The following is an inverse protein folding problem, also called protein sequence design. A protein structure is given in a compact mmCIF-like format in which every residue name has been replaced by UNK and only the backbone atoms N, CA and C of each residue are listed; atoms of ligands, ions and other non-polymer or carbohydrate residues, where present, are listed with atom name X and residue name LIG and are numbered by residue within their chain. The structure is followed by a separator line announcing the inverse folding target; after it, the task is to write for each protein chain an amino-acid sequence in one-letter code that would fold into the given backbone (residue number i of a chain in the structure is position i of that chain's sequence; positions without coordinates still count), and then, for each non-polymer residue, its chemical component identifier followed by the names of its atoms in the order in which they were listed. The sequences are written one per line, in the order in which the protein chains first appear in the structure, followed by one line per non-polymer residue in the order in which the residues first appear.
data_IF_780195972812
#
_entry.id   IF_780195972812
#
_cell.length_a   1.000
_cell.length_b   1.000
_cell.length_c   1.000
_cell.angle_alpha   90.00
_cell.angle_beta   90.00
_cell.angle_gamma   90.00
#
_symmetry.space_group_name_H-M   'P 1'
#
loop_
_entity.id
_entity.type
_entity.pdbx_description
1 polymer ?
#
# COMPACT_ATOMS: atom_id res chain seq x y z
N UNK A 1 -9.05 -6.57 9.04
CA UNK A 1 -7.46 -5.63 10.28
C UNK A 1 -6.67 -4.77 9.69
N UNK A 2 -6.37 -4.02 10.65
CA UNK A 2 -5.60 -2.68 9.72
C UNK A 2 -4.05 -3.08 9.51
N UNK A 3 -3.76 -2.41 8.47
CA UNK A 3 -2.22 -2.71 8.29
C UNK A 3 -1.37 -2.77 9.54
N UNK A 4 0.00 -3.63 9.95
CA UNK A 4 0.78 -3.69 10.74
C UNK A 4 1.61 -2.55 10.59
N UNK A 5 1.50 -0.96 11.23
CA UNK A 5 2.25 -0.18 10.98
C UNK A 5 3.96 -0.47 11.52
N UNK A 6 4.30 -1.79 11.93
CA UNK A 6 5.63 -1.99 12.28
C UNK A 6 6.07 -2.86 10.92
N UNK A 7 5.30 -2.94 10.29
CA UNK A 7 5.52 -4.33 9.03
C UNK A 7 7.28 -4.76 8.68
N UNK A 8 7.67 -3.39 8.07
CA UNK A 8 8.97 -3.58 8.37
C UNK A 8 9.72 -4.07 9.31
N UNK A 9 9.62 -4.27 10.15
CA UNK A 9 10.55 -4.55 11.70
C UNK A 9 10.15 -6.21 11.63
N UNK A 10 9.40 -6.59 10.73
CA UNK A 10 8.78 -8.28 11.41
C UNK A 10 8.28 -8.97 9.76
N UNK A 11 8.17 -7.98 9.01
CA UNK A 11 8.06 -8.85 7.27
C UNK A 11 9.83 -8.88 6.67
N UNK A 12 9.85 -9.91 5.66
CA UNK A 12 10.98 -9.40 4.55
C UNK A 12 10.33 -9.22 3.30
N UNK A 13 11.41 -8.18 2.65
CA UNK A 13 10.87 -8.08 1.41
C UNK A 13 10.87 -8.85 0.12
N UNK A 14 9.97 -8.93 -0.13
CA UNK A 14 9.66 -10.30 -1.24
C UNK A 14 10.09 -10.19 -2.67
N UNK A 15 9.56 -8.49 -2.97
CA UNK A 15 9.97 -8.26 -4.22
C UNK A 15 9.79 -6.86 -4.52
N UNK A 16 9.61 -6.29 -5.47
CA UNK A 16 9.95 -4.94 -6.08
C UNK A 16 8.91 -5.26 -6.75
N UNK A 17 7.40 -3.92 -6.98
CA UNK A 17 6.60 -3.65 -7.98
C UNK A 17 6.60 -2.26 -7.99
N UNK A 18 6.81 -1.88 -9.33
CA UNK A 18 6.82 -0.68 -10.53
C UNK A 18 7.47 0.73 -9.60
N UNK A 19 9.17 -0.04 -9.06
CA UNK A 19 10.01 1.34 -7.90
C UNK A 19 10.10 0.96 -6.63
N UNK A 20 8.70 0.55 -5.87
CA UNK A 20 8.41 0.46 -4.72
C UNK A 20 8.79 -0.85 -4.29
N UNK A 21 9.08 -1.46 -2.77
CA UNK A 21 9.35 -2.68 -2.80
C UNK A 21 8.18 -3.15 -2.43
N UNK A 22 7.90 -4.51 -2.34
CA UNK A 22 6.85 -5.75 -1.60
C UNK A 22 7.47 -5.91 -0.35
N UNK A 23 6.96 -5.97 0.50
CA UNK A 23 6.69 -6.75 2.32
C UNK A 23 5.75 -8.09 2.42
N UNK A 24 6.03 -9.15 2.21
CA UNK A 24 5.82 -10.54 2.03
C UNK A 24 5.15 -10.84 3.19
N UNK A 25 4.26 -12.24 3.44
CA UNK A 25 4.32 -13.05 2.25
C UNK A 25 3.57 -12.64 1.20
N UNK A 26 3.95 -12.94 0.10
CA UNK A 26 3.11 -12.98 -1.21
C UNK A 26 3.37 -14.22 -1.73
N UNK A 27 2.37 -15.35 -1.73
CA UNK A 27 1.84 -15.99 -2.50
C UNK A 27 0.26 -15.56 -3.52
N UNK A 28 0.50 -15.44 -4.25
CA UNK A 28 -0.52 -15.11 -5.27
C UNK A 28 -1.56 -16.47 -6.37
N UNK A 29 -2.74 -16.01 -6.46
CA UNK A 29 -3.15 -14.39 -6.17
C UNK A 29 -3.68 -14.24 -4.79
N UNK A 30 -3.90 -15.31 -3.63
CA UNK A 30 -4.56 -14.71 -2.38
C UNK A 30 -4.19 -13.81 -1.92
N UNK A 31 -2.73 -14.02 -1.56
CA UNK A 31 -1.72 -12.73 -0.78
C UNK A 31 -1.10 -12.37 -1.94
N UNK A 32 -0.44 -10.99 -1.40
CA UNK A 32 -0.18 -10.07 -2.14
C UNK A 32 0.76 -8.96 -0.88
N UNK A 33 0.39 -9.25 -0.23
CA UNK A 33 1.49 -8.01 1.08
C UNK A 33 1.31 -6.91 0.81
N UNK A 34 2.09 -6.18 1.69
CA UNK A 34 2.30 -4.74 1.49
C UNK A 34 3.45 -3.78 0.77
N UNK A 35 2.69 -3.11 0.10
CA UNK A 35 2.97 -2.51 -0.97
C UNK A 35 3.60 -1.08 -0.78
N UNK A 36 5.18 -0.31 -1.06
CA UNK A 36 5.51 0.83 -0.43
C UNK A 36 6.01 0.72 0.50
N UNK A 37 6.71 1.76 1.38
CA UNK A 37 7.69 1.67 2.30
C UNK A 37 7.20 2.99 3.14
N UNK A 38 7.66 4.50 2.17
CA UNK A 38 6.85 5.60 2.89
C UNK A 38 5.53 5.32 3.39
N UNK A 39 4.67 5.32 1.44
CA UNK A 39 3.37 5.03 1.47
C UNK A 39 3.48 3.61 1.35
N UNK A 40 2.57 3.05 2.54
CA UNK A 40 2.31 1.41 2.48
C UNK A 40 1.14 1.20 2.23
N UNK A 41 0.58 0.14 1.30
CA UNK A 41 -1.00 -0.29 1.06
C UNK A 41 -0.44 -1.69 0.90
N UNK A 42 -1.34 -2.38 2.60
CA UNK A 42 -1.60 -3.90 2.59
C UNK A 42 -2.69 -4.46 1.62
N UNK A 43 -2.24 -5.16 0.32
CA UNK A 43 -3.05 -5.41 -0.70
C UNK A 43 -4.38 -6.83 -0.16
N UNK A 44 -3.53 -7.06 1.16
CA UNK A 44 -4.55 -7.92 1.29
C UNK A 44 -5.86 -7.90 2.19
N UNK A 45 -5.31 -6.27 2.76
CA UNK A 45 -6.65 -5.57 2.75
C UNK A 45 -7.57 -4.79 2.24
N UNK A 46 -6.59 -3.99 1.20
CA UNK A 46 -7.48 -2.89 -0.08
C UNK A 46 -8.68 -3.60 -0.69
N UNK A 47 -9.39 -3.33 -0.49
CA UNK A 47 -11.13 -3.42 -1.28
C UNK A 47 -11.36 -2.79 -2.34
N UNK A 48 -10.33 -2.06 -3.01
CA UNK A 48 -10.75 -1.45 -3.75
C UNK A 48 -11.51 0.35 -3.89
N UNK A 49 -11.60 0.65 -2.59
CA UNK A 49 -12.47 1.35 -2.30
C UNK A 49 -12.39 3.15 -3.54
N UNK A 50 -10.67 3.48 -3.00
CA UNK A 50 -10.50 4.30 -4.30
C UNK A 50 -10.75 5.90 -3.43
N UNK A 51 -10.75 5.99 -1.72
CA UNK A 51 -11.12 7.32 -1.53
C UNK A 51 -9.72 8.08 -1.48
N UNK A 52 -8.52 7.20 -1.63
CA UNK A 52 -7.20 7.47 -1.47
C UNK A 52 -6.44 7.96 -2.89
N UNK A 53 -7.23 7.38 -3.84
CA UNK A 53 -6.67 7.77 -5.39
C UNK A 53 -7.92 9.09 -5.82
N UNK A 54 -8.95 9.66 -4.81
CA UNK A 54 -9.59 10.95 -5.30
C UNK A 54 -8.91 11.65 -4.46
N UNK A 55 -8.67 11.80 -3.25
CA UNK A 55 -8.21 12.46 -1.96
C UNK A 55 -6.63 13.56 -2.05
N UNK A 56 -5.80 12.11 -2.84
CA UNK A 56 -4.51 12.78 -2.77
C UNK A 56 -4.09 13.66 -3.48
N UNK A 57 -3.68 14.72 -2.63
CA UNK A 57 -3.24 15.55 -4.15
C UNK A 57 -2.30 16.04 -4.74
N UNK A 58 -1.38 14.56 -4.35
CA UNK A 58 -0.12 14.56 -5.20
C UNK A 58 0.00 13.31 -6.05
N UNK A 59 -1.05 12.73 -6.26
CA UNK A 59 -1.52 11.58 -7.15
C UNK A 59 -0.30 10.61 -6.70
N UNK A 60 -0.15 9.59 -5.30
CA UNK A 60 0.27 8.90 -5.13
C UNK A 60 0.26 7.67 -5.76
N UNK A 61 -0.83 7.00 -6.05
CA UNK A 61 -1.78 5.88 -6.20
C UNK A 61 -2.14 5.66 -7.55
N UNK A 62 -1.89 4.50 -8.10
CA UNK A 62 -2.57 4.25 -9.87
C UNK A 62 -3.51 3.03 -9.21
N UNK A 63 -4.41 2.82 -10.16
CA UNK A 63 -4.99 1.30 -10.09
C UNK A 63 -3.66 -0.09 -10.85
N UNK A 64 -3.74 -1.00 -9.82
CA UNK A 64 -3.37 -1.79 -10.34
C UNK A 64 -4.03 -3.25 -10.39
N UNK A 65 -4.04 -4.03 -11.40
CA UNK A 65 -4.66 -5.32 -11.25
C UNK A 65 -3.95 -6.71 -10.41
N UNK A 66 -4.97 -7.04 -9.78
CA UNK A 66 -5.13 -8.28 -9.17
C UNK A 66 -6.47 -9.50 -9.55
N UNK A 67 -6.17 -9.61 -10.12
CA UNK A 67 -7.28 -10.67 -10.75
C UNK A 67 -7.24 -12.00 -10.06
N UNK A 68 -8.20 -12.40 -8.91
CA UNK A 68 -8.75 -13.28 -7.92
C UNK A 68 -8.36 -13.35 -7.09
N UNK A 69 -7.83 -11.92 -6.34
CA UNK A 69 -7.41 -11.96 -5.33
C UNK A 69 -8.81 -11.72 -3.98
N UNK A 70 -8.63 -12.39 -2.90
CA UNK A 70 -10.12 -12.14 -2.05
C UNK A 70 -10.76 -10.90 -2.02
N UNK A 71 -9.82 -10.25 -1.21
CA UNK A 71 -11.07 -8.54 -1.58
C UNK A 71 -10.98 -8.01 -2.51
N UNK A 72 -10.53 -8.04 -3.44
CA UNK A 72 -10.81 -7.10 -4.96
C UNK A 72 -9.92 -7.67 -5.91
N UNK A 73 -10.44 -7.43 -7.18
CA UNK A 73 -9.50 -7.64 -8.67
C UNK A 73 -8.84 -6.44 -8.96
N UNK A 74 -8.83 -5.59 -8.19
CA UNK A 74 -8.06 -4.53 -8.90
C UNK A 74 -7.37 -3.76 -6.72
N UNK A 75 -6.24 -3.08 -7.10
CA UNK A 75 -5.55 -2.43 -5.58
C UNK A 75 -4.79 -1.07 -5.96
N UNK A 76 -5.48 -0.29 -4.93
CA UNK A 76 -4.63 0.94 -4.88
C UNK A 76 -2.74 0.86 -4.80
N UNK A 77 -1.87 0.52 -5.96
CA UNK A 77 -0.33 0.89 -5.91
C UNK A 77 0.21 2.33 -5.56
N UNK A 78 1.07 2.06 -4.26
CA UNK A 78 1.18 3.45 -3.93
C UNK A 78 2.26 3.94 -5.01
N UNK A 79 2.79 3.86 -6.39
CA UNK A 79 3.69 3.93 -7.02
C UNK A 79 4.44 5.00 -7.09
N UNK A 80 3.59 6.32 -6.83
CA UNK A 80 4.57 7.19 -6.62
C UNK A 80 4.81 7.99 -5.24
N UNK A 81 5.07 6.80 -4.02
CA UNK A 81 5.74 6.95 -2.78
C UNK A 81 6.22 8.43 -2.54
N UNK A 82 7.41 8.39 -3.34
CA UNK A 82 8.17 9.75 -3.11
C UNK A 82 7.79 10.61 -3.64
N UNK A 83 6.66 10.63 -3.71
CA UNK A 83 5.76 12.37 -4.27
C UNK A 83 4.56 12.69 -2.63
N UNK A 84 4.75 11.71 -1.69
CA UNK A 84 4.09 11.98 -0.44
C UNK A 84 4.38 12.84 0.02
N UNK A 85 3.51 13.70 0.71
CA UNK A 85 3.60 15.30 0.81
C UNK A 85 3.43 15.02 2.52
N UNK A 86 3.42 13.87 3.18
CA UNK A 86 3.06 13.37 4.76
C UNK A 86 1.27 14.03 5.00
N UNK A 87 0.50 14.48 4.93
CA UNK A 87 -0.78 14.84 4.42
C UNK A 87 -1.91 13.99 5.64
N UNK A 88 -1.43 13.10 5.71
CA UNK A 88 -2.22 11.89 6.20
C UNK A 88 -3.70 11.42 5.68
N UNK A 89 -4.18 12.09 4.95
CA UNK A 89 -5.40 11.74 4.54
C UNK A 89 -5.83 10.31 3.52
N UNK A 90 -4.85 10.12 2.92
CA UNK A 90 -4.99 8.61 2.59
C UNK A 90 -5.46 7.52 3.71
N UNK A 91 -4.70 7.63 4.97
CA UNK A 91 -4.87 6.85 5.78
C UNK A 91 -6.07 7.27 7.02
N UNK A 92 -6.45 8.64 6.74
CA UNK A 92 -7.79 8.92 7.47
C UNK A 92 -8.83 8.46 6.64
N UNK A 93 -8.92 8.75 5.03
CA UNK A 93 -9.97 8.25 4.69
C UNK A 93 -10.72 6.49 4.23
N UNK A 94 -9.05 5.88 4.63
CA UNK A 94 -9.26 4.90 4.09
C UNK A 94 -10.44 3.61 5.12
N UNK A 95 -11.13 2.81 4.37
CA UNK A 95 -12.83 2.46 5.39
C UNK A 95 -12.06 0.92 6.38
N UNK A 96 -11.03 0.43 5.40
CA UNK A 96 -10.20 -1.07 6.32
C UNK A 96 -8.99 -0.38 6.70
N UNK A 97 -8.54 0.59 7.28
CA UNK A 97 -7.06 1.01 7.69
C UNK A 97 -5.96 0.45 7.10
N UNK A 98 -6.29 -0.24 5.43
CA UNK A 98 -5.12 -0.41 4.62
C UNK A 98 -3.76 0.71 4.24
N UNK A 99 -3.99 1.44 4.60
CA UNK A 99 -2.81 2.49 4.35
C UNK A 99 -1.97 2.95 5.24
N UNK A 100 -1.03 2.94 5.49
CA UNK A 100 -0.22 3.79 6.55
C UNK A 100 1.25 4.51 5.70
N UNK A 101 1.40 5.40 6.47
CA UNK A 101 2.58 6.90 5.98
C UNK A 101 3.47 7.13 7.36
N UNK A 102 4.45 6.81 7.18
CA UNK A 102 5.65 7.21 8.09
C UNK A 102 7.00 7.49 7.49
N UNK A 103 6.75 9.02 7.40
CA UNK A 103 7.99 9.53 7.14
C UNK A 103 9.35 9.66 7.80
N UNK A 104 9.66 8.60 8.84
CA UNK A 104 10.53 8.04 9.55
C UNK A 104 11.09 6.18 8.94
N UNK A 105 10.53 6.19 8.35
CA UNK A 105 10.71 4.45 7.72
C UNK A 105 12.32 4.71 7.29
N UNK A 106 12.96 3.78 7.75
CA UNK A 106 14.21 3.24 6.43
C UNK A 106 14.30 3.17 5.66
N UNK A 107 14.43 4.18 4.91
CA UNK A 107 14.63 3.40 3.52
C UNK A 107 12.99 3.56 2.48
N UNK A 108 12.72 5.11 2.83
CA UNK A 108 12.49 5.81 2.00
C UNK A 108 12.82 6.10 0.79
N UNK A 109 12.76 5.95 -0.80
CA UNK A 109 13.19 5.97 -1.61
C UNK A 109 13.80 7.50 -1.89
#
# INVERSE_FOLDING_TARGET
MAIDPHFEANRDVAEKHEGHRVWGPVDEPEQQGIHGTHVAVDFDICMADGACLEDCPVDVFEWTDTPGHPESDIKADPINETQCIDCMLCVDVCPVDAIDVDPGRAGRL
#
